data_IF_644727568142
#
_entry.id   IF_644727568142
#
_cell.length_a   1.000
_cell.length_b   1.000
_cell.length_c   1.000
_cell.angle_alpha   90.00
_cell.angle_beta   90.00
_cell.angle_gamma   90.00
#
_symmetry.space_group_name_H-M   'P 1'
#
loop_
_entity.id
_entity.type
_entity.pdbx_description
1 polymer ?
#
# COMPACT_ATOMS: atom_id res chain seq x y z
N UNK A 1 27.20 17.75 -5.99
CA UNK A 1 25.34 17.53 -5.45
C UNK A 1 24.97 16.04 -5.24
N UNK A 2 25.26 16.23 -3.89
CA UNK A 2 24.64 15.27 -3.12
C UNK A 2 23.61 14.56 -3.41
N UNK A 3 23.82 13.39 -4.08
CA UNK A 3 22.80 11.90 -3.77
C UNK A 3 21.39 12.16 -2.98
N UNK A 4 20.39 13.16 -2.81
CA UNK A 4 19.55 12.80 -1.91
C UNK A 4 18.95 11.18 -2.10
N UNK A 5 19.49 10.27 -1.22
CA UNK A 5 18.85 8.74 -1.27
C UNK A 5 17.66 8.69 -0.90
N UNK A 6 16.63 8.44 -1.34
CA UNK A 6 15.20 8.52 -1.05
C UNK A 6 15.09 7.56 -0.02
N UNK A 7 14.48 7.81 0.62
CA UNK A 7 13.60 7.55 1.90
C UNK A 7 12.75 6.51 1.70
N UNK A 8 12.29 5.01 1.50
CA UNK A 8 11.09 4.62 1.14
C UNK A 8 10.63 4.55 3.04
N UNK A 9 9.23 5.36 2.95
CA UNK A 9 9.00 5.13 4.30
C UNK A 9 7.57 4.35 3.74
N UNK A 10 6.97 3.29 5.17
CA UNK A 10 6.26 3.46 5.39
C UNK A 10 4.88 3.62 5.10
N UNK A 11 3.40 3.45 5.13
CA UNK A 11 1.90 3.45 5.18
C UNK A 11 1.75 4.63 6.50
N UNK A 12 2.11 3.82 7.54
CA UNK A 12 1.95 4.20 8.54
C UNK A 12 2.73 5.59 9.18
N UNK A 13 4.11 5.47 8.78
CA UNK A 13 4.55 6.45 9.16
C UNK A 13 4.48 7.85 8.33
N UNK A 14 3.90 7.61 6.86
CA UNK A 14 3.23 8.24 6.44
C UNK A 14 1.99 9.19 6.60
N UNK A 15 1.59 8.33 7.47
CA UNK A 15 -0.07 8.31 8.14
C UNK A 15 0.25 9.17 9.49
N UNK A 16 0.96 9.05 10.29
CA UNK A 16 1.92 9.95 11.23
C UNK A 16 2.23 11.15 10.79
N UNK A 17 3.04 11.18 10.14
CA UNK A 17 3.21 12.65 9.60
C UNK A 17 2.22 13.24 9.06
N UNK A 18 1.04 13.17 8.39
CA UNK A 18 0.20 13.54 7.94
C UNK A 18 -0.74 14.33 9.15
N UNK A 19 -1.21 13.76 10.08
CA UNK A 19 -2.02 13.65 11.13
C UNK A 19 -0.82 14.93 12.53
N UNK A 20 0.46 14.43 12.37
CA UNK A 20 1.38 15.78 12.85
C UNK A 20 1.12 17.66 12.14
N UNK A 21 1.78 17.00 10.87
CA UNK A 21 0.86 18.43 10.23
C UNK A 21 -0.10 18.91 10.38
N UNK A 22 -1.04 18.08 10.54
CA UNK A 22 -2.53 18.27 10.69
C UNK A 22 -2.72 18.60 12.13
N UNK A 23 -2.23 19.03 13.12
CA UNK A 23 -2.00 18.66 14.35
C UNK A 23 -1.80 20.23 14.24
N UNK A 24 -0.53 20.43 13.78
CA UNK A 24 -0.01 21.89 13.57
C UNK A 24 0.70 22.32 15.00
N UNK A 25 1.30 20.64 15.52
CA UNK A 25 2.22 21.08 16.79
C UNK A 25 3.89 21.59 16.23
N UNK A 26 4.05 20.80 15.11
CA UNK A 26 5.28 21.24 14.37
C UNK A 26 5.73 22.09 13.43
N UNK A 27 6.67 22.59 13.21
CA UNK A 27 6.90 23.11 11.95
C UNK A 27 7.17 22.41 10.84
N UNK A 28 6.79 22.35 9.25
CA UNK A 28 6.60 21.10 8.24
C UNK A 28 8.55 21.55 8.32
N UNK A 29 9.40 22.36 8.33
CA UNK A 29 10.79 22.25 8.73
C UNK A 29 11.45 21.25 9.98
N UNK A 30 10.90 21.02 10.80
CA UNK A 30 11.16 20.33 11.97
C UNK A 30 10.62 19.28 11.71
N UNK A 31 9.54 18.71 11.38
CA UNK A 31 9.04 17.35 10.69
C UNK A 31 10.09 17.12 9.50
N UNK A 32 10.72 17.75 8.80
CA UNK A 32 11.74 16.82 7.59
C UNK A 32 12.66 16.68 8.16
N UNK A 33 13.00 17.68 9.48
CA UNK A 33 14.73 17.34 10.05
C UNK A 33 14.69 15.97 10.87
N UNK A 34 13.60 15.84 11.29
CA UNK A 34 13.02 14.84 12.37
C UNK A 34 12.89 13.28 11.52
N UNK A 35 12.49 13.53 10.57
CA UNK A 35 12.51 12.20 9.42
C UNK A 35 13.28 12.31 8.87
N UNK A 36 13.84 13.00 8.45
CA UNK A 36 15.35 13.04 7.42
C UNK A 36 14.78 13.11 5.97
N UNK A 37 13.40 13.41 6.01
CA UNK A 37 12.74 13.87 4.64
C UNK A 37 13.15 15.48 3.80
N UNK A 38 13.05 15.31 2.51
CA UNK A 38 13.18 16.61 1.69
C UNK A 38 11.66 17.16 2.15
N UNK A 39 11.51 18.25 2.00
CA UNK A 39 10.66 19.46 2.13
C UNK A 39 9.25 18.66 0.82
N UNK A 40 10.33 18.40 -0.21
CA UNK A 40 9.57 18.33 -2.01
C UNK A 40 8.62 16.80 -1.21
N UNK A 41 9.14 15.94 -0.66
CA UNK A 41 8.76 14.70 -0.53
C UNK A 41 7.60 14.85 0.71
N UNK A 42 7.57 15.78 1.77
CA UNK A 42 6.66 15.93 2.35
C UNK A 42 5.22 16.78 1.92
N UNK A 43 5.81 17.72 1.02
CA UNK A 43 4.29 18.04 -0.16
C UNK A 43 3.63 17.28 -0.49
N UNK A 44 4.52 15.69 -1.27
CA UNK A 44 3.81 14.90 -2.04
C UNK A 44 3.16 14.24 -0.87
N UNK A 45 3.65 13.49 -0.03
CA UNK A 45 2.92 13.21 1.05
C UNK A 45 1.41 13.72 1.07
N UNK A 46 1.28 14.70 1.62
CA UNK A 46 0.27 15.66 2.11
C UNK A 46 -0.58 15.65 0.66
N UNK A 47 -0.36 15.98 -0.48
CA UNK A 47 -1.14 15.60 -1.60
C UNK A 47 -1.79 14.50 -1.89
N UNK A 48 -1.08 12.84 -1.33
CA UNK A 48 -1.39 11.64 -1.53
C UNK A 48 -2.09 11.43 -0.21
N UNK A 49 -2.53 12.16 0.88
CA UNK A 49 -3.33 12.05 1.85
C UNK A 49 -4.22 11.05 2.14
N UNK A 50 -5.38 11.22 1.36
CA UNK A 50 -6.46 10.30 0.82
C UNK A 50 -6.10 9.28 0.72
N UNK A 51 -5.07 8.73 -0.68
CA UNK A 51 -4.40 7.50 -0.80
C UNK A 51 -3.88 6.78 0.18
N UNK A 52 -3.26 7.64 0.98
CA UNK A 52 -2.41 6.96 2.65
C UNK A 52 -3.17 6.49 3.03
N UNK A 53 -4.68 7.24 3.42
CA UNK A 53 -5.63 7.06 4.38
C UNK A 53 -6.56 5.68 4.46
N UNK A 54 -6.88 5.71 2.87
CA UNK A 54 -7.73 4.30 2.32
C UNK A 54 -6.31 3.29 2.10
N UNK A 55 -5.19 3.22 2.14
CA UNK A 55 -4.12 2.14 2.31
C UNK A 55 -3.82 1.71 3.23
N UNK A 56 -4.15 2.28 4.37
CA UNK A 56 -4.50 1.91 5.49
C UNK A 56 -5.52 1.31 6.16
N UNK A 57 -6.74 1.52 5.77
CA UNK A 57 -7.90 1.09 6.38
C UNK A 57 -7.67 0.05 5.72
N UNK A 58 -7.31 -0.09 4.24
CA UNK A 58 -7.15 -1.64 3.41
C UNK A 58 -6.11 -2.27 4.06
N UNK A 59 -5.81 -2.25 5.63
CA UNK A 59 -4.65 -2.98 5.88
C UNK A 59 -3.34 -3.31 5.69
N UNK A 60 -2.90 -2.36 4.92
CA UNK A 60 -1.54 -2.24 4.18
C UNK A 60 -0.39 -1.23 4.86
N UNK A 61 -0.52 -0.78 6.24
CA UNK A 61 -0.02 -0.29 6.90
C UNK A 61 1.68 -0.66 7.05
N UNK A 62 1.98 -1.49 6.59
CA UNK A 62 3.42 -1.70 7.11
C UNK A 62 4.29 -1.92 5.66
N UNK A 63 3.22 -1.68 4.89
CA UNK A 63 3.56 -1.53 2.85
C UNK A 63 4.42 -0.19 2.98
N UNK A 64 5.28 -0.04 2.09
CA UNK A 64 6.24 0.98 1.95
C UNK A 64 5.83 1.66 0.38
N UNK A 65 4.43 0.65 -0.51
CA UNK A 65 4.10 1.13 -1.94
C UNK A 65 2.65 -0.05 -2.32
N UNK A 66 1.71 0.75 -2.37
CA UNK A 66 0.64 -0.03 -2.98
C UNK A 66 0.92 -0.55 -4.43
N UNK A 67 1.11 -1.58 -4.75
CA UNK A 67 1.40 -2.36 -6.35
C UNK A 67 -0.51 -2.63 -6.62
N UNK A 68 -0.39 -1.96 -7.83
CA UNK A 68 -1.23 -1.84 -8.78
C UNK A 68 -1.45 -3.17 -9.24
N UNK A 69 -2.53 -4.05 -9.38
CA UNK A 69 -2.17 -5.46 -10.79
C UNK A 69 -2.58 -4.90 -11.93
N UNK A 70 -2.39 -5.74 -12.99
CA UNK A 70 -2.47 -5.48 -14.13
C UNK A 70 -4.20 -6.52 -14.21
N UNK A 71 -4.70 -6.99 -13.52
CA UNK A 71 -6.16 -7.43 -13.93
C UNK A 71 -6.92 -7.68 -12.49
N UNK A 72 -7.50 -6.41 -12.24
CA UNK A 72 -7.87 -6.35 -10.65
C UNK A 72 -9.21 -7.42 -10.37
N UNK A 73 -9.63 -7.59 -11.42
CA UNK A 73 -11.07 -8.22 -11.43
C UNK A 73 -11.20 -9.81 -11.27
N UNK A 74 -9.76 -10.07 -12.03
CA UNK A 74 -9.41 -11.61 -11.78
C UNK A 74 -8.79 -11.99 -10.53
N UNK A 75 -7.93 -11.11 -9.94
CA UNK A 75 -7.49 -10.92 -8.52
C UNK A 75 -8.64 -11.09 -7.61
N UNK A 76 -9.77 -10.23 -7.55
CA UNK A 76 -10.68 -10.17 -6.72
C UNK A 76 -11.71 -11.35 -6.63
N UNK A 77 -11.82 -12.15 -7.90
CA UNK A 77 -12.53 -13.15 -8.41
C UNK A 77 -11.67 -14.31 -8.02
N UNK A 78 -10.66 -14.20 -7.91
CA UNK A 78 -9.63 -15.39 -6.91
C UNK A 78 -9.54 -15.72 -5.68
N UNK A 79 -9.34 -14.35 -5.25
CA UNK A 79 -9.66 -14.27 -3.79
C UNK A 79 -10.67 -14.92 -3.02
N UNK A 80 -11.55 -14.60 -3.74
CA UNK A 80 -13.06 -14.57 -3.51
C UNK A 80 -13.20 -16.24 -3.38
N UNK A 81 -12.73 -16.81 -4.63
CA UNK A 81 -12.68 -18.73 -4.44
C UNK A 81 -11.95 -19.15 -3.74
N UNK A 82 -10.25 -18.05 -3.34
CA UNK A 82 -9.68 -18.81 -1.98
C UNK A 82 -10.52 -18.71 -1.06
N UNK A 83 -11.22 -17.94 -0.40
CA UNK A 83 -11.48 -17.41 0.52
C UNK A 83 -13.14 -18.99 0.93
N UNK A 84 -13.47 -18.92 -0.36
CA UNK A 84 -14.75 -20.20 -0.24
C UNK A 84 -13.95 -21.74 -0.07
N UNK A 85 -12.90 -21.85 -0.60
CA UNK A 85 -12.34 -23.19 -0.51
C UNK A 85 -11.24 -23.50 0.79
N UNK A 86 -11.26 -22.36 1.10
CA UNK A 86 -10.58 -22.14 2.69
C UNK A 86 -11.57 -22.68 3.53
N UNK A 87 -12.64 -22.37 3.85
CA UNK A 87 -13.90 -22.34 4.28
C UNK A 87 -14.25 -23.89 4.36
N UNK A 88 -14.46 -24.24 3.00
CA UNK A 88 -14.25 -26.09 2.95
C UNK A 88 -13.25 -26.80 3.53
N UNK A 89 -12.46 -26.10 4.00
CA UNK A 89 -11.36 -27.10 4.12
C UNK A 89 -10.66 -27.69 3.86
N UNK A 90 -10.31 -27.15 2.22
CA UNK A 90 -9.14 -27.93 1.35
C UNK A 90 -8.15 -27.39 1.41
N UNK A 91 -7.20 -27.98 1.33
CA UNK A 91 -5.87 -27.26 1.50
C UNK A 91 -5.10 -27.17 -0.08
N UNK A 92 -5.40 -25.80 -0.44
CA UNK A 92 -4.98 -24.76 -1.57
C UNK A 92 -3.49 -25.28 -1.85
N UNK A 93 -2.67 -25.77 -2.94
CA UNK A 93 -1.77 -25.30 -2.85
C UNK A 93 -1.09 -24.84 -3.76
N UNK A 94 -0.12 -23.63 -4.13
CA UNK A 94 0.17 -22.87 -4.74
C UNK A 94 0.11 -23.11 -6.61
N UNK A 95 0.48 -24.26 -6.83
CA UNK A 95 0.37 -24.81 -8.15
C UNK A 95 -1.19 -24.49 -9.02
N UNK A 96 -2.40 -24.65 -7.88
CA UNK A 96 -3.84 -24.80 -7.84
C UNK A 96 -4.08 -23.10 -8.10
N UNK A 97 -3.56 -22.36 -7.44
CA UNK A 97 -3.74 -20.85 -7.53
C UNK A 97 -3.30 -20.33 -8.42
N UNK A 98 -2.24 -21.16 -9.63
CA UNK A 98 -1.86 -20.31 -10.35
C UNK A 98 -2.44 -21.06 -11.75
N UNK A 99 -3.04 -22.00 -11.65
CA UNK A 99 -3.69 -22.45 -13.00
C UNK A 99 -4.94 -22.08 -12.76
N UNK A 100 -5.63 -22.13 -11.90
CA UNK A 100 -6.96 -21.08 -11.60
C UNK A 100 -7.23 -19.42 -11.87
N UNK A 101 -5.75 -18.92 -12.17
CA UNK A 101 -5.88 -17.66 -12.40
C UNK A 101 -5.45 -17.52 -14.13
N UNK A 102 -4.77 -18.23 -14.64
CA UNK A 102 -4.36 -18.87 -15.85
C UNK A 102 -5.86 -19.13 -16.80
N UNK A 103 -6.43 -20.18 -16.16
CA UNK A 103 -7.98 -20.23 -16.49
C UNK A 103 -9.13 -19.38 -16.68
N UNK A 104 -9.24 -18.67 -15.57
CA UNK A 104 -10.59 -17.54 -15.64
C UNK A 104 -9.85 -15.89 -16.87
N UNK A 105 -8.60 -16.13 -17.04
CA UNK A 105 -7.56 -15.28 -17.69
C UNK A 105 -8.45 -15.34 -18.74
N UNK A 106 -8.64 -16.52 -19.43
CA UNK A 106 -9.09 -16.91 -20.89
C UNK A 106 -10.54 -17.14 -21.37
N UNK A 107 -11.09 -16.71 -20.52
CA UNK A 107 -12.33 -16.58 -20.51
C UNK A 107 -13.41 -15.43 -20.61
N UNK A 108 -12.20 -13.96 -20.61
CA UNK A 108 -13.49 -12.85 -20.47
C UNK A 108 -12.85 -12.58 -22.10
#
# INVERSE_FOLDING_TARGET
MASNKRKCLSFDTKLKLIEEVEKGTKSKAELCREHGIAQSSLSTILKDRDKIRAAVNQGTRQLKKQRTSTYPDVDKALLIWFQQARTMDVPILGPILIEKGELRSLVT
#
